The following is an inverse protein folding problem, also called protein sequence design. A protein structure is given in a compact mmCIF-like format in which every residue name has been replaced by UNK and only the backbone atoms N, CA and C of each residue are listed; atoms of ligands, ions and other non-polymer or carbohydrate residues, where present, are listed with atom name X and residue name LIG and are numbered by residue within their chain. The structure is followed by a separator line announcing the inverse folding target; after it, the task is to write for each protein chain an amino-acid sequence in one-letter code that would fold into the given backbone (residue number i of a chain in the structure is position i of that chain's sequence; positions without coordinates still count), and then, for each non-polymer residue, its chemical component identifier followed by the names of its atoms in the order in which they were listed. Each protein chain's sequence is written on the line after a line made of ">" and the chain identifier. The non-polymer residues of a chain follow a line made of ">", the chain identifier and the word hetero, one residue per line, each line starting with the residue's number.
data_IF_164443208564
#
_entry.id   IF_164443208564
#
_cell.length_a   1.000
_cell.length_b   1.000
_cell.length_c   1.000
_cell.angle_alpha   90.00
_cell.angle_beta   90.00
_cell.angle_gamma   90.00
#
_symmetry.space_group_name_H-M   'P 1'
#
loop_
_entity.id
_entity.type
_entity.pdbx_description
1 polymer ?
#
# COMPACT_ATOMS: atom_id res chain seq x y z
N UNK A 1 -14.50 23.15 9.86
CA UNK A 1 -14.75 22.11 10.60
C UNK A 1 -15.09 21.90 11.67
N UNK A 2 -15.64 21.52 12.64
CA UNK A 2 -17.12 21.92 13.73
C UNK A 2 -16.54 20.50 14.18
N UNK A 3 -16.51 20.36 15.61
CA UNK A 3 -16.09 19.25 16.51
C UNK A 3 -17.54 17.73 16.21
N UNK A 4 -18.27 18.51 15.99
CA UNK A 4 -19.74 17.29 15.63
C UNK A 4 -19.34 16.57 14.24
N UNK A 5 -18.67 17.27 13.06
CA UNK A 5 -18.20 16.73 11.88
C UNK A 5 -17.65 15.73 11.96
N UNK A 6 -16.74 16.05 13.20
CA UNK A 6 -14.76 14.63 13.35
C UNK A 6 -15.76 13.42 14.01
N UNK A 7 -16.35 13.97 15.30
CA UNK A 7 -17.19 12.75 16.28
C UNK A 7 -18.18 11.79 15.44
N UNK A 8 -18.53 11.93 14.08
CA UNK A 8 -19.16 11.31 13.13
C UNK A 8 -18.00 9.87 13.30
N UNK A 9 -17.13 10.13 12.92
CA UNK A 9 -15.73 9.37 12.20
C UNK A 9 -14.80 8.67 13.18
N UNK A 10 -15.12 9.15 14.43
CA UNK A 10 -13.96 8.94 15.90
C UNK A 10 -13.35 6.41 15.96
N UNK A 11 -14.95 6.39 15.43
CA UNK A 11 -14.09 4.93 15.06
C UNK A 11 -13.33 4.76 14.15
N UNK A 12 -12.60 5.44 13.35
CA UNK A 12 -12.19 5.24 12.19
C UNK A 12 -10.94 6.16 11.94
N UNK A 13 -11.03 7.25 11.75
CA UNK A 13 -10.58 8.62 11.66
C UNK A 13 -9.14 8.49 12.50
N UNK A 14 -7.91 8.96 11.79
CA UNK A 14 -6.40 9.60 12.96
C UNK A 14 -6.91 10.19 14.13
N UNK A 15 -6.51 10.04 14.65
CA UNK A 15 -6.16 11.23 16.00
C UNK A 15 -6.29 12.52 15.61
N UNK A 16 -7.36 13.68 16.53
CA UNK A 16 -7.28 14.99 16.54
C UNK A 16 -6.08 15.35 16.94
N UNK A 17 -5.64 16.72 16.71
CA UNK A 17 -4.22 17.38 17.33
C UNK A 17 -4.70 17.19 18.93
N UNK A 18 -5.76 17.22 19.18
CA UNK A 18 -6.23 17.35 20.60
C UNK A 18 -5.99 16.02 22.10
N UNK A 19 -5.85 14.90 20.89
CA UNK A 19 -5.81 13.54 21.22
C UNK A 19 -4.65 13.08 21.35
N UNK A 20 -3.68 13.89 20.72
CA UNK A 20 -1.85 13.57 20.59
C UNK A 20 -1.13 13.24 22.08
N UNK A 21 -1.62 14.55 22.84
CA UNK A 21 -1.09 14.42 24.17
C UNK A 21 -1.16 12.67 24.87
N UNK A 22 -2.46 12.53 24.88
CA UNK A 22 -2.75 11.22 25.58
C UNK A 22 -2.41 10.08 24.87
N UNK A 23 -2.24 9.77 23.73
CA UNK A 23 -2.27 8.85 23.30
C UNK A 23 -0.66 8.94 22.99
N UNK A 24 0.69 9.84 23.00
CA UNK A 24 2.00 9.68 23.28
C UNK A 24 2.10 9.26 24.47
N UNK A 25 1.19 9.66 25.92
CA UNK A 25 1.70 8.93 27.46
C UNK A 25 1.29 7.60 27.22
N UNK A 26 0.29 7.13 26.64
CA UNK A 26 -0.21 5.62 26.32
C UNK A 26 0.77 4.98 25.72
N UNK A 27 1.27 5.13 24.94
CA UNK A 27 2.26 4.64 23.94
C UNK A 27 3.82 4.17 24.88
N UNK A 28 4.44 5.45 25.66
CA UNK A 28 5.14 5.41 26.34
C UNK A 28 5.47 4.46 27.67
N UNK A 29 3.95 4.21 27.74
CA UNK A 29 3.74 3.07 28.96
C UNK A 29 3.63 1.60 28.55
N UNK A 30 3.43 1.69 26.85
CA UNK A 30 3.33 0.16 26.61
C UNK A 30 5.04 -0.53 26.54
N UNK A 31 5.63 -1.32 27.36
CA UNK A 31 6.82 -2.54 27.16
C UNK A 31 7.15 -2.43 25.32
N UNK A 32 5.98 -3.00 24.80
CA UNK A 32 6.45 -3.61 23.34
C UNK A 32 6.85 -2.16 22.97
N UNK A 33 6.27 -1.14 23.04
CA UNK A 33 6.35 -0.14 21.94
C UNK A 33 7.94 0.30 22.51
N UNK A 34 7.53 0.72 23.82
CA UNK A 34 9.11 1.29 24.42
C UNK A 34 10.51 0.15 24.22
N UNK A 35 10.02 -1.59 23.60
CA UNK A 35 11.16 -2.11 23.05
C UNK A 35 11.49 -1.42 21.63
N UNK A 36 10.52 -1.37 20.67
CA UNK A 36 10.46 -0.83 19.05
C UNK A 36 11.56 0.41 19.41
N UNK A 37 11.14 0.81 20.28
CA UNK A 37 11.20 2.72 20.42
C UNK A 37 13.05 2.41 20.60
N UNK A 38 13.40 1.53 21.71
CA UNK A 38 14.90 1.06 21.77
C UNK A 38 15.79 0.05 20.48
N UNK A 39 15.19 -0.03 20.09
CA UNK A 39 15.23 -0.52 18.77
C UNK A 39 15.72 0.64 17.50
N UNK A 40 14.94 1.08 17.53
CA UNK A 40 14.81 2.22 16.74
C UNK A 40 15.95 3.31 17.08
N UNK A 41 15.77 3.89 18.18
CA UNK A 41 16.71 4.84 18.47
C UNK A 41 17.37 4.39 19.98
N UNK A 42 18.72 3.73 19.20
CA UNK A 42 19.42 3.12 20.52
C UNK A 42 20.14 4.01 21.13
N UNK A 43 20.41 3.57 22.64
CA UNK A 43 20.70 4.73 23.77
C UNK A 43 20.46 6.26 24.14
N UNK A 44 18.92 6.30 23.37
CA UNK A 44 18.44 7.48 23.62
C UNK A 44 17.24 7.03 24.49
N UNK A 45 17.21 7.83 25.99
CA UNK A 45 16.29 7.55 27.20
C UNK A 45 14.51 8.03 26.40
N UNK A 46 13.86 7.13 26.67
CA UNK A 46 12.45 7.11 26.38
C UNK A 46 11.59 8.52 26.53
N UNK A 47 12.19 8.71 27.70
CA UNK A 47 11.61 10.61 28.39
C UNK A 47 12.12 11.44 27.05
N UNK A 48 13.28 11.23 26.74
CA UNK A 48 14.05 12.44 25.78
C UNK A 48 12.77 11.79 24.08
N UNK A 49 12.89 10.74 24.03
CA UNK A 49 11.67 10.59 22.76
C UNK A 49 10.46 10.75 23.49
N UNK A 50 9.72 10.95 24.23
CA UNK A 50 8.29 11.29 24.82
C UNK A 50 8.38 13.05 24.88
N UNK A 51 9.42 13.48 25.51
CA UNK A 51 9.10 14.87 25.26
C UNK A 51 9.39 15.42 23.94
N UNK A 52 10.02 14.88 22.67
CA UNK A 52 9.70 15.22 21.26
C UNK A 52 8.50 14.68 20.69
N UNK A 53 8.06 13.85 21.31
CA UNK A 53 6.62 13.64 20.54
C UNK A 53 5.53 14.55 20.85
N UNK A 54 5.94 15.04 22.26
CA UNK A 54 5.08 15.85 22.78
C UNK A 54 5.44 17.83 21.93
N UNK A 55 6.33 17.25 21.63
CA UNK A 55 6.36 18.88 20.56
C UNK A 55 5.60 19.09 19.23
N UNK A 56 5.59 17.40 18.96
CA UNK A 56 4.40 17.17 17.70
C UNK A 56 2.89 18.03 18.03
N UNK A 57 2.34 18.68 16.85
CA UNK A 57 1.32 19.50 17.43
C UNK A 57 0.04 19.04 16.12
N UNK A 58 1.00 18.14 15.26
CA UNK A 58 -0.26 16.87 14.43
C UNK A 58 0.42 15.96 14.04
N UNK A 59 -0.25 15.11 13.17
CA UNK A 59 -0.01 13.90 12.73
C UNK A 59 1.25 14.32 11.89
N UNK A 60 1.19 15.15 10.85
CA UNK A 60 2.11 15.72 9.79
C UNK A 60 3.30 16.03 10.60
N UNK A 61 3.11 16.19 11.52
CA UNK A 61 4.96 16.85 12.58
C UNK A 61 5.45 15.66 12.64
N UNK A 62 4.77 14.77 13.44
CA UNK A 62 4.63 12.91 14.17
C UNK A 62 5.53 12.57 12.99
N UNK A 63 4.93 12.67 11.63
CA UNK A 63 5.02 11.61 10.52
C UNK A 63 6.55 12.34 10.51
N UNK A 64 6.72 13.52 10.51
CA UNK A 64 8.24 14.44 9.80
C UNK A 64 9.21 13.63 10.96
N UNK A 65 8.79 13.85 12.37
CA UNK A 65 9.66 14.12 13.28
C UNK A 65 10.26 12.33 13.49
N UNK A 66 9.44 11.40 13.21
CA UNK A 66 9.48 10.10 13.36
C UNK A 66 9.73 8.78 12.36
N UNK A 67 8.53 9.18 11.46
CA UNK A 67 8.82 8.78 10.14
C UNK A 67 9.40 8.64 9.00
N UNK A 68 9.72 9.89 8.57
CA UNK A 68 10.25 10.20 7.75
C UNK A 68 12.14 9.78 7.82
N UNK A 69 12.53 10.34 8.47
CA UNK A 69 14.34 9.91 8.93
C UNK A 69 14.36 9.08 9.10
N UNK A 70 13.64 7.65 9.97
CA UNK A 70 13.51 6.62 9.67
C UNK A 70 13.67 5.75 8.59
N UNK A 71 12.72 6.16 7.86
CA UNK A 71 12.30 5.44 6.56
C UNK A 71 13.27 5.95 5.41
N UNK A 72 13.67 7.31 5.41
CA UNK A 72 14.85 7.21 4.58
C UNK A 72 16.59 6.42 4.90
N UNK A 73 16.65 6.42 6.61
CA UNK A 73 17.75 5.36 6.75
C UNK A 73 17.68 3.62 6.72
N UNK A 74 16.09 3.36 6.58
CA UNK A 74 15.73 2.04 6.43
C UNK A 74 16.23 1.97 4.76
N UNK A 75 15.55 3.07 3.61
CA UNK A 75 15.99 3.02 2.26
C UNK A 75 17.68 2.69 2.05
N UNK A 76 18.17 3.57 2.81
CA UNK A 76 20.17 3.45 2.05
C UNK A 76 20.24 2.12 2.87
N UNK A 77 19.71 1.53 3.75
CA UNK A 77 19.80 0.32 4.19
C UNK A 77 19.51 -1.13 3.26
N UNK A 78 18.13 -1.42 2.96
CA UNK A 78 17.62 -1.71 2.44
C UNK A 78 17.19 -1.99 1.13
N UNK A 79 17.84 -1.34 0.00
CA UNK A 79 17.38 -0.64 -1.08
C UNK A 79 18.39 0.07 -1.82
N UNK A 80 18.30 0.08 -3.67
CA UNK A 80 19.42 0.91 -4.20
C UNK A 80 18.92 2.38 -4.60
N UNK A 81 17.81 2.71 -3.77
CA UNK A 81 17.12 3.82 -4.05
C UNK A 81 15.85 3.70 -3.60
N UNK A 82 14.92 4.79 -3.88
CA UNK A 82 13.65 5.21 -4.12
C UNK A 82 13.19 6.15 -4.64
N UNK A 83 12.36 6.64 -5.68
CA UNK A 83 11.96 7.34 -6.49
C UNK A 83 11.03 7.83 -6.80
N UNK A 84 10.31 8.90 -6.98
CA UNK A 84 8.28 9.04 -7.65
C UNK A 84 9.08 10.00 -8.88
N UNK A 85 7.70 9.91 -9.45
CA UNK A 85 7.48 10.58 -10.95
C UNK A 85 5.71 11.06 -10.79
N UNK A 86 5.37 12.44 -10.41
CA UNK A 86 4.26 12.98 -9.90
C UNK A 86 4.26 14.22 -11.09
N UNK A 87 4.88 14.14 -12.13
CA UNK A 87 4.67 14.76 -13.15
C UNK A 87 3.56 15.35 -13.84
N UNK A 88 2.88 14.36 -13.52
CA UNK A 88 1.15 14.71 -13.74
C UNK A 88 0.05 15.78 -13.17
N UNK A 89 0.87 16.13 -12.12
CA UNK A 89 0.22 15.92 -10.98
C UNK A 89 0.61 17.94 -10.37
N UNK A 90 -0.61 18.25 -10.02
CA UNK A 90 -0.29 20.04 -9.45
C UNK A 90 -0.56 19.37 -7.69
N UNK A 91 0.56 19.19 -7.11
CA UNK A 91 1.03 18.68 -5.71
C UNK A 91 0.22 19.39 -4.61
N UNK A 92 -0.71 21.02 -5.18
CA UNK A 92 -1.36 21.90 -4.54
C UNK A 92 -2.59 20.99 -4.01
N UNK A 93 -3.10 20.52 -5.25
CA UNK A 93 -4.67 19.63 -5.16
C UNK A 93 -4.62 18.73 -4.20
N UNK A 94 -5.72 17.82 -4.36
CA UNK A 94 -5.92 16.80 -3.07
C UNK A 94 -6.08 15.92 -3.84
N UNK A 95 -5.69 14.70 -3.56
CA UNK A 95 -6.37 13.40 -4.59
C UNK A 95 -6.37 11.88 -3.81
N UNK A 96 -7.20 11.31 -4.22
CA UNK A 96 -7.48 9.66 -3.74
C UNK A 96 -6.32 8.81 -4.72
N UNK A 97 -5.27 8.59 -4.13
CA UNK A 97 -4.07 7.35 -4.71
C UNK A 97 -4.87 6.61 -4.22
N UNK A 98 -5.14 5.89 -5.52
CA UNK A 98 -5.16 4.02 -5.46
C UNK A 98 -4.16 3.01 -6.49
N UNK A 99 -3.74 2.67 -6.01
CA UNK A 99 -2.58 1.94 -6.26
C UNK A 99 -2.70 0.29 -6.31
N UNK A 100 -1.80 -0.14 -6.86
CA UNK A 100 -0.89 -1.77 -6.45
C UNK A 100 -1.20 -1.79 -5.07
N UNK A 101 -0.53 -3.16 -4.68
CA UNK A 101 -0.14 -3.20 -3.35
C UNK A 101 1.01 -4.59 -3.19
N UNK A 102 2.28 -3.80 -3.18
CA UNK A 102 3.39 -4.73 -3.07
C UNK A 102 3.84 -5.12 -1.31
N UNK A 103 3.86 -4.36 -0.68
CA UNK A 103 4.06 -4.31 0.90
C UNK A 103 2.86 -3.76 2.05
N UNK A 104 2.75 -4.43 2.67
CA UNK A 104 1.87 -4.32 4.48
C UNK A 104 1.95 -2.93 4.75
N UNK A 105 3.25 -2.36 4.97
CA UNK A 105 3.53 -0.93 5.45
C UNK A 105 4.17 -0.16 4.70
N UNK A 106 5.42 -0.83 4.02
CA UNK A 106 5.85 0.36 3.01
C UNK A 106 5.52 0.81 1.89
N UNK A 107 4.49 0.58 1.28
CA UNK A 107 3.92 1.05 0.42
C UNK A 107 3.32 2.44 0.57
N UNK A 108 2.41 2.66 1.16
CA UNK A 108 1.58 3.99 2.11
C UNK A 108 2.69 4.95 2.45
N UNK A 109 3.84 4.00 2.98
CA UNK A 109 5.02 4.73 4.08
C UNK A 109 5.88 5.47 3.39
N UNK A 110 6.54 4.84 2.46
CA UNK A 110 7.47 5.17 1.38
C UNK A 110 6.41 6.35 0.65
N UNK A 111 5.40 6.47 0.09
CA UNK A 111 4.87 7.57 -0.45
C UNK A 111 5.00 8.96 0.05
N UNK A 112 4.18 8.74 1.76
CA UNK A 112 4.87 9.76 2.56
C UNK A 112 6.19 10.78 1.99
N UNK A 113 7.31 9.84 2.08
CA UNK A 113 8.62 10.34 2.32
C UNK A 113 8.74 11.00 0.30
N UNK A 114 7.95 10.08 -0.38
CA UNK A 114 7.94 10.72 -1.88
C UNK A 114 7.71 12.04 -2.12
N UNK A 115 6.07 12.57 -1.52
CA UNK A 115 5.35 13.65 -1.16
C UNK A 115 6.34 14.63 -0.38
N UNK A 116 6.73 14.06 0.83
CA UNK A 116 7.32 15.17 0.76
C UNK A 116 8.94 15.93 0.49
N UNK A 117 9.49 14.72 -0.33
CA UNK A 117 10.79 15.07 -0.86
C UNK A 117 10.16 15.92 -2.55
N UNK A 118 9.21 15.60 -2.53
CA UNK A 118 8.56 16.49 -4.01
C UNK A 118 7.91 17.73 -3.55
N UNK A 119 8.08 18.33 -2.10
CA UNK A 119 7.44 19.17 -2.05
C UNK A 119 5.71 19.63 -1.20
N UNK A 120 5.31 18.63 -1.65
CA UNK A 120 4.05 18.49 -1.18
C UNK A 120 3.71 18.93 0.73
N UNK A 121 2.67 19.84 0.56
CA UNK A 121 2.70 20.08 1.80
C UNK A 121 1.81 19.65 2.77
N UNK A 122 1.50 18.49 2.67
CA UNK A 122 0.48 17.73 3.32
C UNK A 122 0.89 15.97 2.58
N UNK A 123 0.50 14.80 2.97
CA UNK A 123 0.77 13.35 2.91
C UNK A 123 -0.44 12.72 2.47
N UNK A 124 -0.91 11.33 2.43
CA UNK A 124 -2.00 10.98 2.47
C UNK A 124 -2.88 10.32 3.86
N UNK A 125 -4.08 10.10 3.94
CA UNK A 125 -4.77 9.50 4.92
C UNK A 125 -4.86 8.05 4.38
N UNK A 126 -4.45 7.36 4.98
CA UNK A 126 -4.31 5.59 4.98
C UNK A 126 -5.18 5.08 5.34
N UNK A 127 -5.74 4.02 4.31
CA UNK A 127 -6.80 3.08 4.44
C UNK A 127 -6.19 1.79 4.86
N UNK A 128 -6.22 1.56 6.66
CA UNK A 128 -5.84 0.14 6.90
C UNK A 128 -6.80 -0.68 6.96
N UNK A 129 -6.73 -1.95 6.90
CA UNK A 129 -8.24 -3.21 7.78
C UNK A 129 -7.62 -3.13 8.98
N UNK A 130 -8.13 -3.09 9.77
CA UNK A 130 -8.77 -3.37 11.18
C UNK A 130 -8.11 -4.98 11.60
N UNK A 131 -8.08 -5.95 10.71
CA UNK A 131 -7.64 -7.53 10.79
C UNK A 131 -6.15 -7.19 11.16
N UNK A 132 -5.37 -6.01 10.90
CA UNK A 132 -3.67 -5.86 11.12
C UNK A 132 -3.80 -5.33 12.41
N UNK A 133 -4.67 -4.69 13.12
CA UNK A 133 -4.18 -4.17 13.96
C UNK A 133 -4.94 -4.79 15.45
N UNK A 134 -4.19 -5.84 15.42
CA UNK A 134 -4.56 -7.26 16.73
C UNK A 134 -3.55 -6.40 17.98
N UNK A 135 -2.68 -5.59 18.28
CA UNK A 135 -2.03 -4.93 19.20
C UNK A 135 -2.91 -3.49 19.31
N UNK A 136 -3.31 -3.34 20.66
CA UNK A 136 -3.66 -2.14 21.20
C UNK A 136 -2.67 -0.66 20.38
N UNK A 137 -1.47 -0.76 20.89
CA UNK A 137 0.17 0.59 20.87
C UNK A 137 -0.11 0.70 18.97
N UNK A 138 -0.39 -0.87 18.26
CA UNK A 138 -0.10 -0.81 16.83
C UNK A 138 -1.31 -0.62 16.14
N UNK A 139 -2.38 0.11 16.59
CA UNK A 139 -3.44 0.90 16.38
C UNK A 139 -3.48 2.35 16.38
N UNK A 140 -2.60 2.60 17.71
CA UNK A 140 -2.51 3.63 18.05
C UNK A 140 -1.41 4.34 17.09
N UNK A 141 -0.12 3.82 16.83
CA UNK A 141 1.00 3.69 15.66
C UNK A 141 0.20 4.40 14.10
N UNK A 142 -0.65 3.51 14.06
CA UNK A 142 -1.30 3.40 12.99
C UNK A 142 -2.29 4.89 12.84
N UNK A 143 -2.93 5.34 13.42
CA UNK A 143 -3.73 6.55 13.68
C UNK A 143 -3.32 7.34 13.78
N UNK A 144 -1.89 7.52 14.51
CA UNK A 144 -0.78 8.61 14.46
C UNK A 144 0.29 9.09 13.43
N UNK A 145 -0.14 7.65 12.54
CA UNK A 145 0.82 8.10 11.33
C UNK A 145 -0.65 8.43 10.45
N UNK A 146 -1.58 8.76 9.99
CA UNK A 146 -2.94 9.18 9.35
C UNK A 146 -3.79 8.51 8.76
N UNK A 147 -3.31 7.07 9.92
CA UNK A 147 -4.37 6.32 9.08
C UNK A 147 -5.51 6.07 9.41
N UNK A 148 -6.81 5.79 8.28
CA UNK A 148 -8.20 5.19 8.87
C UNK A 148 -8.69 4.00 8.77
N UNK A 149 -9.64 3.58 9.55
CA UNK A 149 -9.44 2.43 9.94
C UNK A 149 -11.24 1.24 8.82
N UNK A 150 -10.62 0.39 7.64
CA UNK A 150 -11.67 -0.22 7.22
C UNK A 150 -11.60 -1.20 7.94
N UNK A 151 -12.88 -1.48 8.77
CA UNK A 151 -13.80 -2.28 9.32
C UNK A 151 -13.96 -3.72 8.62
N UNK A 152 -13.19 -4.64 8.82
CA UNK A 152 -13.44 -6.08 8.05
C UNK A 152 -14.05 -6.89 8.94
N UNK A 153 -13.95 -6.99 10.10
CA UNK A 153 -14.28 -8.00 11.08
C UNK A 153 -15.66 -7.77 11.81
N UNK A 154 -16.55 -6.85 10.90
CA UNK A 154 -18.09 -7.11 10.89
C UNK A 154 -19.00 -7.89 10.75
N UNK A 155 -19.98 -8.26 11.43
CA UNK A 155 -20.82 -9.11 10.81
C UNK A 155 -21.30 -8.26 9.70
N UNK A 156 -21.82 -9.28 8.79
CA UNK A 156 -22.48 -8.77 7.17
C UNK A 156 -23.53 -7.53 7.23
N UNK A 157 -24.58 -8.31 8.15
CA UNK A 157 -25.63 -6.74 8.47
C UNK A 157 -24.92 -5.24 9.19
N UNK A 158 -23.43 -5.54 9.52
CA UNK A 158 -23.16 -3.90 9.93
C UNK A 158 -22.04 -3.41 8.92
N UNK A 159 -22.03 -4.23 8.06
CA UNK A 159 -20.59 -4.23 6.59
C UNK A 159 -21.19 -2.77 5.58
N UNK A 160 -22.22 -3.09 5.71
CA UNK A 160 -23.07 -1.85 4.64
C UNK A 160 -22.69 -0.43 5.29
N UNK A 161 -23.38 -0.53 6.53
CA UNK A 161 -23.30 0.56 7.22
C UNK A 161 -21.62 1.11 7.87
N UNK A 162 -20.65 -0.22 8.02
CA UNK A 162 -19.54 0.50 7.82
C UNK A 162 -18.89 0.86 6.36
N UNK A 163 -18.83 0.28 5.41
CA UNK A 163 -18.66 0.47 4.27
C UNK A 163 -19.37 1.96 3.63
N UNK A 164 -20.69 2.42 4.04
CA UNK A 164 -21.13 3.86 3.63
C UNK A 164 -20.07 4.85 4.82
N UNK A 165 -19.61 4.89 5.84
CA UNK A 165 -19.29 5.43 6.84
C UNK A 165 -17.75 5.63 6.40
N UNK A 166 -16.88 4.60 5.86
CA UNK A 166 -15.53 4.99 5.09
C UNK A 166 -15.90 5.76 3.81
N UNK A 167 -16.66 5.26 3.20
CA UNK A 167 -17.06 6.64 1.48
C UNK A 167 -17.42 7.94 1.76
N UNK A 168 -17.63 8.10 2.85
CA UNK A 168 -17.91 9.49 3.87
C UNK A 168 -16.94 9.98 4.30
N UNK A 169 -16.32 9.32 4.93
CA UNK A 169 -14.63 9.53 5.38
C UNK A 169 -14.25 9.90 4.32
N UNK A 170 -13.68 9.34 3.44
CA UNK A 170 -12.86 9.93 2.22
C UNK A 170 -13.38 10.74 1.76
N UNK A 171 -14.49 11.49 1.18
CA UNK A 171 -14.97 12.45 0.81
C UNK A 171 -14.56 13.83 1.36
N UNK A 172 -15.21 13.28 2.84
CA UNK A 172 -14.69 14.56 4.37
C UNK A 172 -13.07 15.18 4.16
N UNK A 173 -12.47 13.89 3.41
CA UNK A 173 -10.78 14.01 3.85
C UNK A 173 -10.89 14.71 2.70
N UNK A 174 -10.97 14.57 1.50
CA UNK A 174 -10.15 15.20 -0.06
C UNK A 174 -11.44 16.78 0.17
N UNK A 175 -12.50 16.54 0.35
CA UNK A 175 -13.38 17.94 0.36
C UNK A 175 -13.20 18.76 1.91
N UNK A 176 -13.08 18.52 2.84
CA UNK A 176 -13.18 19.46 3.98
C UNK A 176 -12.08 19.59 4.98
N UNK A 177 -11.07 18.32 4.77
CA UNK A 177 -9.73 18.20 5.77
C UNK A 177 -8.84 18.73 4.83
N UNK A 178 -8.86 18.65 3.51
CA UNK A 178 -8.34 19.26 2.48
C UNK A 178 -6.85 18.78 2.16
N UNK A 179 -7.01 17.05 2.56
CA UNK A 179 -6.16 16.35 2.59
C UNK A 179 -6.22 15.09 1.80
N UNK A 180 -4.76 14.63 0.96
CA UNK A 180 -4.99 13.25 -0.01
C UNK A 180 -5.72 12.34 0.97
N UNK A 181 -6.17 11.13 0.45
CA UNK A 181 -6.45 9.69 0.90
C UNK A 181 -5.13 8.70 -0.26
N UNK A 182 -4.86 7.67 0.48
CA UNK A 182 -4.24 6.20 -0.08
C UNK A 182 -5.25 4.94 0.11
N UNK A 183 -5.36 4.76 -0.97
CA UNK A 183 -6.53 3.39 -0.84
C UNK A 183 -5.22 2.33 -1.82
N UNK A 184 -5.33 1.67 -1.43
CA UNK A 184 -4.68 -0.05 -2.30
C UNK A 184 -6.21 -0.62 -3.27
N UNK A 185 -6.52 -0.58 -4.11
CA UNK A 185 -7.12 -1.39 -5.78
C UNK A 185 -8.10 -2.71 -5.50
N UNK A 186 -7.89 -2.89 -3.87
CA UNK A 186 -8.42 -4.42 -3.97
C UNK A 186 -8.03 -4.39 -2.61
N UNK A 187 -8.55 -5.23 -1.77
CA UNK A 187 -8.69 -6.24 -0.72
C UNK A 187 -7.01 -7.27 -0.36
N UNK A 188 -6.27 -6.19 0.14
CA UNK A 188 -4.68 -7.29 0.16
C UNK A 188 -3.58 -7.07 -0.94
N UNK A 189 -2.79 -7.58 -0.58
CA UNK A 189 -1.95 -7.63 -2.04
C UNK A 189 -2.32 -8.83 -3.20
N UNK A 190 -1.89 -8.19 -4.19
CA UNK A 190 -2.10 -9.54 -5.28
C UNK A 190 -0.51 -10.34 -5.32
N UNK A 191 -0.60 -11.60 -4.76
CA UNK A 191 0.36 -11.97 -4.16
C UNK A 191 1.51 -12.79 -5.63
N UNK A 192 0.69 -12.94 -6.48
CA UNK A 192 1.30 -12.96 -8.06
C UNK A 192 1.79 -12.15 -8.56
N UNK A 193 1.54 -10.78 -8.16
CA UNK A 193 1.41 -9.48 -9.10
C UNK A 193 0.75 -9.87 -10.21
N UNK A 194 -0.09 -9.92 -10.35
CA UNK A 194 -1.25 -9.80 -11.02
C UNK A 194 -2.54 -8.54 -10.65
N UNK A 195 -2.05 -7.80 -10.89
CA UNK A 195 -2.92 -6.33 -10.42
C UNK A 195 -4.12 -5.88 -11.02
N UNK A 196 -5.13 -6.15 -9.93
CA UNK A 196 -6.50 -5.72 -10.93
C UNK A 196 -7.07 -5.03 -9.70
N UNK A 197 -8.15 -4.01 -10.43
CA UNK A 197 -9.29 -3.57 -9.44
C UNK A 197 -10.23 -3.78 -9.14
N UNK A 198 -10.32 -4.42 -7.76
CA UNK A 198 -11.57 -4.95 -7.30
C UNK A 198 -12.55 -4.17 -7.79
N UNK A 199 -13.74 -4.06 -8.12
CA UNK A 199 -14.89 -3.21 -8.22
C UNK A 199 -15.58 -2.77 -7.35
N UNK A 200 -15.77 -3.85 -6.13
CA UNK A 200 -16.16 -3.59 -4.98
C UNK A 200 -15.41 -2.73 -4.10
N UNK A 201 -14.44 -1.96 -3.78
CA UNK A 201 -13.94 -0.47 -3.94
C UNK A 201 -14.27 0.37 -4.63
N UNK A 202 -14.62 0.36 -5.71
CA UNK A 202 -15.18 1.45 -6.49
C UNK A 202 -16.95 1.88 -6.40
N UNK A 203 -17.73 0.36 -5.78
CA UNK A 203 -18.58 0.20 -5.39
C UNK A 203 -19.28 1.01 -4.13
N UNK A 204 -18.29 0.90 -3.08
CA UNK A 204 -17.76 1.11 -1.66
C UNK A 204 -17.36 2.92 -1.90
N UNK A 205 -16.65 3.29 -2.53
CA UNK A 205 -16.37 4.91 -2.97
C UNK A 205 -17.22 5.42 -3.05
N UNK A 206 -18.62 4.80 -4.19
CA UNK A 206 -19.78 5.64 -4.76
C UNK A 206 -20.66 5.64 -3.89
N UNK A 207 -20.45 4.79 -2.06
CA UNK A 207 -21.31 4.97 -1.15
C UNK A 207 -21.52 6.46 -0.24
N UNK A 208 -20.85 6.86 -0.63
CA UNK A 208 -20.25 8.02 -0.07
C UNK A 208 -20.57 9.56 -1.06
N UNK A 209 -20.54 10.91 -0.52
CA UNK A 209 -20.69 11.83 -1.73
C UNK A 209 -22.26 12.19 -2.56
N UNK A 210 -22.19 13.22 -3.15
CA UNK A 210 -23.41 13.65 -3.71
C UNK A 210 -23.39 13.46 -5.10
N UNK A 211 -25.10 13.63 -5.54
CA UNK A 211 -25.18 13.36 -7.28
C UNK A 211 -25.18 11.87 -7.52
N UNK A 212 -24.82 11.59 -8.70
CA UNK A 212 -24.91 10.64 -9.49
C UNK A 212 -23.35 9.74 -9.10
N UNK A 213 -23.25 8.14 -9.95
CA UNK A 213 -21.96 7.26 -8.99
C UNK A 213 -20.68 8.54 -9.90
N UNK A 214 -21.20 8.88 -11.04
CA UNK A 214 -20.25 9.34 -11.70
C UNK A 214 -19.65 10.79 -11.01
N UNK A 215 -20.41 11.73 -10.37
CA UNK A 215 -20.03 13.18 -9.68
C UNK A 215 -19.24 12.44 -8.50
N UNK A 216 -19.62 11.25 -7.60
CA UNK A 216 -18.73 10.73 -6.96
C UNK A 216 -17.77 10.37 -6.82
N UNK A 217 -17.60 9.86 -7.91
CA UNK A 217 -15.99 9.30 -8.26
C UNK A 217 -15.00 10.57 -8.30
N UNK A 218 -15.59 11.69 -9.43
CA UNK A 218 -15.19 12.51 -9.77
C UNK A 218 -14.62 13.61 -8.38
N UNK A 219 -15.77 13.77 -7.14
CA UNK A 219 -15.48 14.69 -6.25
C UNK A 219 -14.32 13.70 -4.75
N UNK A 220 -13.77 12.68 -5.80
CA UNK A 220 -12.75 12.01 -5.05
C UNK A 220 -11.43 12.29 -5.77
N UNK A 221 -11.60 12.38 -6.87
CA UNK A 221 -10.13 13.00 -7.68
C UNK A 221 -9.11 11.85 -7.63
N UNK A 222 -9.40 10.84 -8.35
CA UNK A 222 -8.83 9.39 -8.44
C UNK A 222 -7.48 9.63 -9.26
N UNK A 223 -6.43 9.35 -8.70
CA UNK A 223 -4.97 8.89 -9.03
C UNK A 223 -4.57 7.39 -9.12
N UNK A 224 -4.12 6.95 -10.37
CA UNK A 224 -4.09 5.39 -10.23
C UNK A 224 -2.19 5.97 -10.15
N UNK A 225 -2.35 4.86 -9.11
CA UNK A 225 -0.65 4.95 -8.60
C UNK A 225 -0.08 3.55 -8.91
N UNK A 226 1.07 3.35 -9.62
CA UNK A 226 1.78 2.62 -9.93
C UNK A 226 3.07 2.53 -8.57
N UNK A 227 3.94 1.43 -7.95
CA UNK A 227 4.31 0.90 -7.07
C UNK A 227 5.17 -0.49 -7.71
N UNK A 228 6.38 -0.41 -8.20
CA UNK A 228 7.26 -0.96 -8.85
C UNK A 228 8.40 -1.36 -7.82
N UNK A 229 8.95 -2.45 -7.51
CA UNK A 229 9.91 -2.91 -6.43
C UNK A 229 11.07 -3.76 -7.76
N UNK A 230 12.14 -3.61 -7.49
CA UNK A 230 12.71 -4.69 -7.86
C UNK A 230 12.76 -6.02 -7.53
N UNK A 231 12.77 -5.79 -6.26
CA UNK A 231 12.75 -7.28 -5.48
C UNK A 231 11.33 -7.21 -4.54
N UNK A 232 10.94 -8.13 -4.13
CA UNK A 232 10.03 -8.38 -3.37
C UNK A 232 10.31 -9.21 -1.78
N UNK A 233 10.64 -8.62 -1.21
CA UNK A 233 11.50 -9.64 0.34
C UNK A 233 10.57 -10.28 0.70
N UNK A 234 9.09 -10.68 0.47
CA UNK A 234 8.00 -11.11 1.10
C UNK A 234 7.73 -12.75 -0.45
N UNK A 235 8.44 -12.46 -1.47
CA UNK A 235 8.20 -13.48 -2.51
C UNK A 235 8.25 -14.71 -2.12
N UNK A 236 9.58 -15.31 -1.36
CA UNK A 236 9.14 -16.66 -0.81
C UNK A 236 7.99 -17.23 0.17
N UNK A 237 7.45 -15.89 1.09
CA UNK A 237 6.14 -16.45 1.73
C UNK A 237 4.97 -16.52 0.99
N UNK A 238 5.10 -15.35 0.03
CA UNK A 238 3.75 -15.45 -1.12
C UNK A 238 3.69 -16.72 -1.46
N UNK A 239 4.86 -17.57 -2.01
CA UNK A 239 5.01 -18.59 -2.37
C UNK A 239 4.80 -19.38 -1.53
N UNK A 240 5.13 -19.58 -0.59
CA UNK A 240 4.80 -20.33 0.40
C UNK A 240 3.27 -20.91 0.62
N UNK A 241 2.74 -19.28 1.04
CA UNK A 241 1.13 -19.32 1.07
C UNK A 241 0.44 -19.86 -0.29
N UNK A 242 0.82 -20.23 -1.20
CA UNK A 242 0.15 -20.41 -2.53
C UNK A 242 0.15 -22.17 -2.76
N UNK A 243 1.15 -22.29 -1.87
CA UNK A 243 1.30 -24.51 -1.72
C UNK A 243 0.44 -24.41 -0.64
N UNK A 244 0.48 -23.29 0.54
CA UNK A 244 -0.41 -24.09 1.41
C UNK A 244 -2.05 -24.11 1.20
N UNK A 245 -2.57 -23.18 0.33
CA UNK A 245 -3.33 -22.94 -0.26
C UNK A 245 -4.21 -24.09 -1.72
N UNK A 246 -3.04 -24.09 -1.86
CA UNK A 246 -2.97 -25.82 -2.88
C UNK A 246 -3.34 -26.96 -1.90
N UNK A 247 -2.54 -27.47 -0.86
CA UNK A 247 -2.79 -28.30 -0.21
C UNK A 247 -3.14 -28.60 0.49
N UNK A 248 -3.51 -27.60 1.30
CA UNK A 248 -4.43 -27.78 2.55
C UNK A 248 -5.80 -27.22 2.36
N UNK A 249 -6.47 -27.99 2.31
CA UNK A 249 -8.40 -27.76 2.65
C UNK A 249 -8.62 -26.11 3.61
N UNK A 250 -9.04 -25.73 3.42
CA UNK A 250 -9.39 -24.23 4.22
C UNK A 250 -8.55 -24.00 4.89
N UNK A 251 -7.37 -24.01 4.42
CA UNK A 251 -6.17 -22.65 4.95
C UNK A 251 -6.51 -21.96 4.91
N UNK A 252 -5.97 -21.65 6.60
CA UNK A 252 -6.08 -20.16 6.80
C UNK A 252 -4.79 -19.53 7.43
N UNK A 253 -4.71 -18.55 6.99
CA UNK A 253 -3.48 -17.61 8.08
C UNK A 253 -3.81 -17.33 9.29
N UNK A 254 -2.06 -18.19 9.99
CA UNK A 254 -1.98 -18.14 11.18
C UNK A 254 -1.67 -16.61 11.50
N UNK A 255 -2.23 -16.60 13.31
CA UNK A 255 -1.69 -14.80 13.78
C UNK A 255 -0.66 -14.08 13.64
N UNK A 256 0.33 -14.60 13.17
CA UNK A 256 1.48 -13.94 13.13
C UNK A 256 2.27 -14.22 11.54
N UNK A 257 1.40 -14.83 10.85
CA UNK A 257 1.53 -14.70 9.62
C UNK A 257 1.71 -13.12 8.53
N UNK A 258 0.87 -12.09 9.27
CA UNK A 258 1.01 -10.71 8.70
C UNK A 258 2.14 -10.12 9.58
N UNK A 259 2.45 -10.35 10.97
CA UNK A 259 3.53 -9.92 11.55
C UNK A 259 4.76 -10.16 10.73
N UNK A 260 5.22 -11.35 10.45
CA UNK A 260 6.39 -11.76 10.04
C UNK A 260 6.38 -11.49 8.50
N UNK A 261 4.84 -11.14 7.66
CA UNK A 261 5.08 -10.23 6.55
C UNK A 261 5.82 -8.72 6.62
N UNK A 262 5.15 -8.18 7.42
CA UNK A 262 5.55 -6.64 7.81
C UNK A 262 6.93 -6.91 8.23
N UNK A 263 7.71 -7.49 8.94
CA UNK A 263 8.92 -7.48 9.66
C UNK A 263 9.90 -8.07 8.45
N UNK A 264 9.41 -9.04 7.64
CA UNK A 264 10.36 -9.37 6.71
C UNK A 264 10.39 -8.54 4.97
N UNK A 265 9.05 -7.71 4.82
CA UNK A 265 9.06 -6.56 4.29
C UNK A 265 9.93 -5.10 4.60
N UNK A 266 9.67 -4.93 5.86
CA UNK A 266 10.93 -3.50 6.03
C UNK A 266 11.82 -4.07 6.07
N UNK A 267 12.45 -4.85 6.82
CA UNK A 267 14.05 -5.52 7.07
C UNK A 267 14.49 -5.87 5.21
N UNK A 268 13.88 -6.65 4.50
CA UNK A 268 14.54 -7.27 3.64
C UNK A 268 14.79 -6.25 2.09
N UNK A 269 15.79 -6.69 1.43
CA UNK A 269 16.62 -5.89 0.39
C UNK A 269 15.51 -6.16 -0.44
N UNK A 270 15.13 -4.67 -1.55
CA UNK A 270 14.34 -3.82 -2.42
C UNK A 270 14.47 -4.00 -3.82
N UNK A 271 15.95 -4.00 -3.65
CA UNK A 271 16.41 -3.27 -5.10
C UNK A 271 16.17 -1.46 -5.08
N UNK A 272 15.91 -0.99 -6.52
CA UNK A 272 14.86 0.10 -6.69
C UNK A 272 13.70 0.08 -6.51
N UNK A 273 13.04 0.63 -6.07
CA UNK A 273 11.81 1.46 -5.88
C UNK A 273 11.12 2.42 -6.66
N UNK A 274 10.32 2.41 -7.45
CA UNK A 274 9.65 3.37 -8.10
C UNK A 274 8.21 3.78 -7.64
N UNK A 275 7.49 4.63 -7.71
CA UNK A 275 6.38 5.14 -7.87
C UNK A 275 6.06 6.32 -8.96
N UNK A 276 5.16 5.50 -10.07
CA UNK A 276 4.71 6.56 -10.65
C UNK A 276 3.06 7.09 -10.79
N UNK A 277 2.60 8.46 -10.24
CA UNK A 277 1.51 8.58 -10.70
C UNK A 277 0.56 8.83 -12.02
N UNK A 278 -0.03 8.47 -12.24
CA UNK A 278 -0.41 8.57 -13.51
C UNK A 278 -1.55 10.21 -13.77
N UNK A 279 -1.58 10.61 -14.58
CA UNK A 279 -3.46 11.35 -14.76
C UNK A 279 -4.35 11.51 -14.16
N UNK A 280 -5.20 12.84 -13.26
CA UNK A 280 -6.27 11.89 -12.38
C UNK A 280 -6.88 11.94 -13.30
N UNK A 281 -8.17 11.01 -13.30
CA UNK A 281 -8.81 9.99 -14.09
C UNK A 281 -9.79 11.31 -14.22
N UNK A 282 -10.32 12.20 -13.81
CA UNK A 282 -11.54 13.24 -13.89
C UNK A 282 -11.71 13.69 -15.71
N UNK A 283 -10.86 13.87 -16.23
CA UNK A 283 -11.44 14.38 -17.59
C UNK A 283 -11.32 12.81 -18.10
N UNK A 284 -10.92 11.42 -18.07
CA UNK A 284 -11.87 10.55 -18.57
C UNK A 284 -13.14 10.28 -18.26
N UNK A 285 -13.26 10.65 -16.76
CA UNK A 285 -14.62 10.03 -16.20
C UNK A 285 -15.82 11.16 -16.76
N UNK A 286 -15.40 12.55 -16.78
CA UNK A 286 -16.21 13.22 -17.50
C UNK A 286 -16.81 13.21 -18.94
N UNK A 287 -15.38 12.31 -19.57
CA UNK A 287 -15.96 11.81 -20.98
C UNK A 287 -17.10 10.79 -21.59
N UNK A 288 -17.25 9.61 -20.30
CA UNK A 288 -17.96 8.76 -19.96
C UNK A 288 -19.21 9.02 -20.42
N UNK A 289 -20.34 8.51 -20.98
CA UNK A 289 -21.52 8.71 -21.34
C UNK A 289 -22.22 8.88 -20.09
N UNK A 290 -23.38 9.60 -19.65
CA UNK A 290 -23.89 10.15 -18.24
C UNK A 290 -25.18 8.73 -18.19
N UNK A 291 -25.88 8.61 -19.23
CA UNK A 291 -26.47 6.77 -19.45
C UNK A 291 -25.58 5.57 -19.24
N UNK A 292 -24.68 5.21 -19.40
CA UNK A 292 -23.80 4.00 -19.29
C UNK A 292 -24.32 3.14 -17.99
N UNK A 293 -24.72 2.15 -18.36
CA UNK A 293 -25.08 1.16 -17.37
C UNK A 293 -24.30 1.05 -16.47
N UNK A 294 -24.71 0.94 -14.89
CA UNK A 294 -24.11 0.96 -13.40
C UNK A 294 -22.86 0.25 -13.63
N UNK A 295 -23.34 -1.29 -14.02
CA UNK A 295 -22.31 -2.48 -14.01
C UNK A 295 -20.99 -2.24 -15.15
N UNK A 296 -21.70 -1.32 -15.84
CA UNK A 296 -20.51 -1.46 -17.28
C UNK A 296 -19.48 0.08 -17.17
N UNK A 297 -20.28 0.88 -16.15
CA UNK A 297 -19.28 1.98 -15.46
C UNK A 297 -18.12 1.89 -14.41
N UNK A 298 -18.53 0.83 -13.44
CA UNK A 298 -17.73 0.37 -12.88
C UNK A 298 -16.65 -0.22 -13.28
N UNK A 299 -17.01 -1.50 -14.35
CA UNK A 299 -15.96 -2.17 -15.52
C UNK A 299 -15.21 -1.42 -16.06
N UNK A 300 -15.61 -0.74 -16.66
CA UNK A 300 -14.84 0.68 -17.50
C UNK A 300 -13.46 1.47 -16.48
N UNK A 301 -13.76 2.04 -15.27
CA UNK A 301 -13.66 2.64 -14.34
C UNK A 301 -12.58 1.57 -13.58
N UNK A 302 -12.50 0.59 -13.38
CA UNK A 302 -11.96 -0.62 -12.48
C UNK A 302 -10.68 -0.87 -13.86
N UNK A 303 -10.70 -1.00 -15.39
CA UNK A 303 -9.47 -1.39 -16.43
C UNK A 303 -9.16 0.03 -16.56
N UNK A 304 -10.12 0.89 -16.91
CA UNK A 304 -9.19 1.60 -17.10
C UNK A 304 -7.98 2.40 -15.97
N UNK A 305 -8.20 2.26 -14.72
CA UNK A 305 -6.99 2.00 -13.46
C UNK A 305 -6.03 1.21 -13.28
N UNK A 306 -6.24 -0.07 -14.31
CA UNK A 306 -5.25 -1.01 -14.34
C UNK A 306 -4.65 -0.78 -15.07
N UNK A 307 -5.22 0.00 -16.45
CA UNK A 307 -4.45 -0.19 -17.57
C UNK A 307 -3.42 1.39 -17.64
N UNK A 308 -4.14 2.65 -16.28
CA UNK A 308 -2.84 3.24 -16.11
C UNK A 308 -1.90 3.26 -14.73
N UNK A 309 -2.27 1.92 -14.06
CA UNK A 309 -0.89 1.06 -13.60
C UNK A 309 -0.02 0.26 -13.94
N UNK A 310 -0.61 -0.06 -14.57
CA UNK A 310 0.22 -1.24 -15.10
C UNK A 310 0.89 -0.10 -16.56
N UNK A 311 0.90 1.22 -17.18
CA UNK A 311 1.70 2.12 -17.96
C UNK A 311 2.40 2.41 -16.96
N UNK A 312 2.01 2.83 -16.08
CA UNK A 312 3.35 3.44 -14.96
C UNK A 312 4.29 2.38 -14.10
N UNK A 313 4.51 1.43 -14.59
CA UNK A 313 5.48 0.18 -13.80
C UNK A 313 6.34 0.73 -14.20
N UNK A 314 7.79 0.57 -13.64
CA UNK A 314 9.12 0.30 -14.06
C UNK A 314 9.58 -1.06 -14.04
N UNK A 315 9.98 -1.44 -15.05
CA UNK A 315 10.29 -2.89 -14.62
C UNK A 315 11.71 -2.77 -15.01
N UNK A 316 11.94 -3.85 -14.15
CA UNK A 316 13.39 -4.38 -13.93
C UNK A 316 14.41 -5.73 -15.24
N UNK A 317 15.34 -5.48 -15.08
CA UNK A 317 15.69 -6.87 -15.87
C UNK A 317 14.94 -7.93 -15.07
N UNK A 318 15.31 -7.76 -13.87
CA UNK A 318 14.55 -9.07 -13.07
C UNK A 318 12.93 -9.72 -13.82
N UNK A 319 12.04 -8.72 -13.92
CA UNK A 319 10.58 -9.01 -14.78
C UNK A 319 11.44 -9.83 -16.15
N UNK A 320 11.64 -9.18 -16.94
CA UNK A 320 12.44 -9.90 -18.23
C UNK A 320 12.86 -11.23 -17.97
N UNK A 321 13.41 -11.73 -16.84
CA UNK A 321 14.30 -12.44 -16.88
C UNK A 321 12.84 -13.41 -16.19
N UNK A 322 12.53 -13.33 -15.44
CA UNK A 322 11.71 -14.70 -14.89
C UNK A 322 10.11 -14.56 -16.14
N UNK A 323 10.05 -13.86 -16.63
CA UNK A 323 9.08 -14.07 -17.96
C UNK A 323 9.49 -14.86 -18.99
N UNK A 324 11.58 -14.48 -19.37
CA UNK A 324 11.90 -15.63 -20.67
C UNK A 324 11.90 -16.67 -19.68
N UNK A 325 12.31 -17.24 -18.22
CA UNK A 325 12.01 -18.48 -17.34
C UNK A 325 11.44 -19.20 -17.07
N UNK A 326 9.91 -18.37 -16.78
CA UNK A 326 8.64 -18.65 -17.09
C UNK A 326 7.59 -19.69 -18.22
N UNK A 327 8.69 -18.81 -19.40
CA UNK A 327 8.27 -19.52 -20.43
C UNK A 327 9.01 -19.97 -21.74
N UNK A 328 10.16 -20.21 -20.71
CA UNK A 328 11.10 -21.40 -21.36
C UNK A 328 11.43 -20.66 -22.60
N UNK A 329 11.67 -19.13 -23.00
CA UNK A 329 12.18 -18.60 -23.95
C UNK A 329 13.16 -17.63 -23.63
N UNK A 330 13.90 -17.30 -25.10
CA UNK A 330 14.59 -15.82 -24.69
C UNK A 330 13.79 -14.71 -25.79
N UNK A 331 12.81 -14.33 -25.77
CA UNK A 331 12.51 -13.41 -26.22
C UNK A 331 12.27 -11.94 -25.89
N UNK A 332 12.84 -11.63 -24.69
CA UNK A 332 13.07 -10.64 -24.00
C UNK A 332 14.30 -10.10 -23.14
N UNK A 333 15.60 -11.35 -24.14
CA UNK A 333 17.24 -10.86 -23.66
C UNK A 333 17.39 -9.91 -24.37
N UNK A 334 16.92 -9.20 -25.00
CA UNK A 334 17.66 -7.71 -25.46
C UNK A 334 17.17 -6.39 -24.28
N UNK A 335 16.39 -7.17 -23.12
CA UNK A 335 15.88 -6.37 -22.11
C UNK A 335 17.07 -6.47 -20.60
N UNK A 336 17.83 -7.91 -20.76
CA UNK A 336 18.44 -8.06 -19.74
C UNK A 336 20.41 -8.31 -20.15
N UNK A 337 20.81 -8.22 -19.04
CA UNK A 337 21.90 -8.91 -19.53
C UNK A 337 22.47 -10.12 -18.95
N UNK A 338 23.59 -11.17 -19.42
CA UNK A 338 23.92 -12.33 -18.93
C UNK A 338 24.15 -12.51 -17.20
N UNK A 339 24.64 -11.39 -16.84
CA UNK A 339 25.04 -10.90 -15.21
C UNK A 339 23.75 -10.34 -14.78
N UNK A 340 22.59 -9.97 -15.41
CA UNK A 340 21.09 -9.26 -14.61
C UNK A 340 20.39 -10.54 -14.96
N UNK A 341 20.83 -11.50 -15.50
CA UNK A 341 20.15 -13.29 -15.15
C UNK A 341 20.97 -13.84 -13.79
N UNK A 342 22.13 -13.81 -14.42
CA UNK A 342 22.81 -14.50 -12.60
C UNK A 342 22.39 -14.26 -12.05
N UNK A 343 22.28 -12.84 -11.53
CA UNK A 343 22.19 -12.19 -10.18
C UNK A 343 20.75 -12.19 -9.78
N UNK A 344 19.37 -11.92 -10.99
CA UNK A 344 18.23 -12.56 -10.71
C UNK A 344 17.86 -14.44 -10.52
N UNK A 345 18.43 -15.37 -11.09
CA UNK A 345 18.57 -16.88 -10.34
C UNK A 345 19.26 -16.79 -9.45
N UNK A 346 20.35 -16.16 -9.06
CA UNK A 346 20.89 -16.45 -7.83
C UNK A 346 20.16 -15.65 -6.58
N UNK A 347 19.37 -14.59 -6.58
CA UNK A 347 18.23 -14.11 -5.97
C UNK A 347 17.24 -15.26 -5.65
N UNK A 348 16.76 -15.47 -6.58
CA UNK A 348 15.55 -16.68 -6.77
C UNK A 348 15.62 -17.96 -5.99
N UNK A 349 17.09 -18.55 -6.24
CA UNK A 349 17.43 -19.81 -5.73
C UNK A 349 17.61 -19.47 -4.18
N UNK A 350 18.23 -18.16 -3.32
CA UNK A 350 18.54 -17.47 -2.15
C UNK A 350 16.68 -17.41 -1.58
N UNK A 351 16.12 -16.95 -2.42
CA UNK A 351 14.74 -16.80 -1.43
C UNK A 351 14.10 -18.11 -1.65
N UNK A 352 14.04 -18.94 -2.33
CA UNK A 352 13.53 -20.13 -2.25
C UNK A 352 14.08 -20.94 -0.80
N UNK A 353 15.50 -21.04 -0.72
CA UNK A 353 16.12 -21.47 0.58
C UNK A 353 15.46 -21.27 1.60
N UNK A 354 14.96 -20.07 1.66
CA UNK A 354 14.09 -19.81 3.17
C UNK A 354 12.61 -19.88 3.11
N UNK A 355 12.26 -20.62 2.72
CA UNK A 355 11.05 -21.69 2.32
C UNK A 355 10.37 -22.33 3.66
N UNK A 356 9.65 -22.84 4.57
CA UNK A 356 9.61 -22.92 5.60
C UNK A 356 8.40 -24.09 5.69
N UNK A 357 8.25 -25.24 4.30
CA UNK A 357 7.60 -26.01 4.64
C UNK A 357 7.57 -27.71 5.02
N UNK A 358 6.89 -28.21 5.52
CA UNK A 358 7.57 -29.99 6.01
C UNK A 358 7.39 -30.81 4.44
N UNK A 359 7.00 -30.53 3.09
CA UNK A 359 6.98 -30.93 1.91
C UNK A 359 6.63 -29.82 0.45
N UNK A 360 7.62 -28.84 0.61
CA UNK A 360 7.88 -27.94 -0.72
C UNK A 360 8.43 -28.71 -1.66
N UNK A 361 7.09 -28.10 -2.27
CA UNK A 361 6.94 -28.55 -3.89
C UNK A 361 7.99 -27.70 -4.67
N UNK A 362 9.58 -27.83 -4.99
CA UNK A 362 10.06 -27.04 -5.02
C UNK A 362 9.88 -26.12 -6.92
N UNK A 363 9.22 -27.32 -7.88
CA UNK A 363 9.08 -26.70 -8.96
C UNK A 363 7.63 -25.94 -9.21
N UNK A 364 6.99 -25.93 -8.33
CA UNK A 364 5.97 -24.82 -7.63
C UNK A 364 6.00 -23.58 -7.10
N UNK A 365 6.85 -24.47 -6.24
CA UNK A 365 7.28 -22.90 -5.23
C UNK A 365 8.15 -21.75 -6.34
N UNK A 366 9.07 -22.40 -7.22
CA UNK A 366 9.93 -21.44 -8.09
C UNK A 366 8.98 -20.84 -9.07
N UNK A 367 8.13 -21.87 -9.80
CA UNK A 367 6.90 -21.26 -10.89
C UNK A 367 6.14 -20.17 -10.39
N UNK A 368 5.84 -19.89 -8.97
CA UNK A 368 4.94 -19.14 -8.20
C UNK A 368 5.91 -17.51 -8.45
N UNK A 369 7.22 -18.34 -7.54
CA UNK A 369 7.88 -16.80 -7.57
C UNK A 369 8.46 -16.01 -9.06
N UNK A 370 8.53 -16.73 -10.02
CA UNK A 370 8.55 -16.71 -11.20
C UNK A 370 7.32 -15.99 -11.70
N UNK A 371 6.38 -16.34 -11.50
CA UNK A 371 4.94 -15.69 -12.29
C UNK A 371 5.07 -14.09 -11.05
N UNK A 372 5.10 -14.19 -10.17
CA UNK A 372 5.34 -13.08 -9.31
C UNK A 372 6.00 -11.76 -10.14
N UNK A 373 7.43 -12.15 -10.21
CA UNK A 373 8.29 -11.16 -11.00
C UNK A 373 7.85 -11.19 -12.76
N UNK A 374 6.95 -12.20 -13.08
CA UNK A 374 6.79 -12.18 -14.46
C UNK A 374 5.83 -10.91 -14.87
N UNK A 375 4.69 -10.92 -14.24
CA UNK A 375 3.21 -10.38 -14.00
C UNK A 375 3.21 -8.90 -14.32
N UNK A 376 4.12 -8.09 -13.76
CA UNK A 376 4.22 -7.13 -13.52
C UNK A 376 4.76 -6.90 -15.21
N UNK A 377 5.65 -7.04 -16.19
CA UNK A 377 6.28 -7.31 -17.67
C UNK A 377 4.72 -7.43 -18.81
N UNK A 378 4.40 -8.48 -17.97
CA UNK A 378 2.70 -9.48 -19.00
C UNK A 378 2.09 -8.05 -18.70
N UNK A 379 1.35 -7.97 -18.24
CA UNK A 379 0.74 -6.98 -17.54
C UNK A 379 0.86 -5.21 -18.38
N UNK A 380 1.97 -4.56 -18.21
CA UNK A 380 2.44 -3.67 -19.23
C UNK A 380 2.74 -3.78 -21.02
N UNK A 381 2.97 -5.08 -20.91
CA UNK A 381 3.04 -5.32 -22.67
C UNK A 381 1.47 -5.20 -23.26
N UNK A 382 1.14 -5.52 -21.94
CA UNK A 382 -0.77 -6.23 -22.77
C UNK A 382 -1.20 -4.79 -23.28
N UNK A 383 -0.85 -3.56 -22.44
CA UNK A 383 -1.30 -2.31 -22.49
C UNK A 383 -0.51 -1.22 -23.45
N UNK A 384 0.79 -1.14 -23.29
CA UNK A 384 1.31 -0.82 -24.68
C UNK A 384 1.03 -1.13 -26.12
#
# INVERSE_FOLDING_TARGET
>A
MTPEQLHKYDSIRPFAPEELPEVFDRLVQNEQFCQVLAYLYPGVPVEAIRQKMHQCKSNLEFQKAFCYEFLKNLLAKASLGCDADFSNLDLRNRYTFISNHRDIVLDSALLHVMLFDAGCDTTTEIAIGDNLLKLPWVKDVVRLNKSFIVQRSLPMRQMLAASKLLAEYMHFVIAEKNDNVWIAQREGRAKDSNDRTAEAILKMMTMGGEGSIKERLLSLHLVPLAISYEYDPCDFLKAQEFQLRRDVADWKKGPMDDVISMQTGIMGYKGHIHYHAAPCIDEWLRALPDDMPKTEFYTAVAEHLDHEIWRGYRLYPSNFVALDLLRGTAEHADRYTAEDRQRFEAYLDAQLKKVQLPNPDWAFLRKSVLTMYANPAINQLSVI
#
